data_IF_910259090292
#
_entry.id   IF_910259090292
#
_cell.length_a   1.000
_cell.length_b   1.000
_cell.length_c   1.000
_cell.angle_alpha   90.00
_cell.angle_beta   90.00
_cell.angle_gamma   90.00
#
_symmetry.space_group_name_H-M   'P 1'
#
loop_
_entity.id
_entity.type
_entity.pdbx_description
1 polymer ?
#
# COMPACT_ATOMS: atom_id res chain seq x y z
N UNK A 1 -41.75 -11.10 -26.23
CA UNK A 1 -39.96 -11.21 -26.98
C UNK A 1 -39.40 -10.37 -26.33
N UNK A 2 -38.77 -10.31 -25.50
CA UNK A 2 -37.83 -9.58 -24.75
C UNK A 2 -36.74 -9.01 -25.71
N UNK A 3 -36.40 -7.72 -26.53
CA UNK A 3 -35.36 -7.52 -27.39
C UNK A 3 -34.22 -7.52 -26.74
N UNK A 4 -33.53 -8.17 -26.85
CA UNK A 4 -31.94 -8.24 -26.39
C UNK A 4 -31.32 -6.75 -27.27
N UNK A 5 -31.05 -5.63 -26.22
CA UNK A 5 -30.82 -4.39 -26.43
C UNK A 5 -29.26 -4.96 -26.96
N UNK A 6 -28.97 -4.92 -28.25
CA UNK A 6 -27.47 -4.53 -28.99
C UNK A 6 -26.96 -3.83 -28.41
N UNK A 7 -25.44 -3.75 -27.17
CA UNK A 7 -24.84 -3.02 -26.55
C UNK A 7 -24.38 -1.82 -27.66
N UNK A 8 -24.02 -0.45 -27.86
CA UNK A 8 -23.14 -0.15 -28.92
C UNK A 8 -22.04 -0.66 -28.35
N UNK A 9 -20.88 0.22 -29.59
CA UNK A 9 -19.77 -0.44 -29.19
C UNK A 9 -19.26 0.98 -28.56
N UNK A 10 -20.19 2.39 -28.32
CA UNK A 10 -19.93 3.36 -27.44
C UNK A 10 -20.00 2.75 -25.88
N UNK A 11 -21.12 2.21 -25.80
CA UNK A 11 -21.84 1.63 -24.76
C UNK A 11 -20.78 0.64 -24.05
N UNK A 12 -19.90 0.13 -24.63
CA UNK A 12 -19.08 -0.97 -23.95
C UNK A 12 -17.62 0.07 -23.78
N UNK A 13 -17.69 0.57 -24.74
CA UNK A 13 -16.14 1.63 -24.29
C UNK A 13 -16.51 2.32 -22.64
N UNK A 14 -17.77 2.80 -23.10
CA UNK A 14 -17.78 3.27 -21.82
C UNK A 14 -17.61 2.87 -20.72
N UNK A 15 -18.67 1.44 -20.43
CA UNK A 15 -18.29 0.35 -19.52
C UNK A 15 -17.12 -0.49 -18.86
N UNK A 16 -16.49 -0.01 -20.33
CA UNK A 16 -14.84 -1.00 -20.32
C UNK A 16 -14.42 -0.01 -19.33
N UNK A 17 -14.09 1.16 -19.77
CA UNK A 17 -13.50 2.81 -18.88
C UNK A 17 -14.03 2.97 -17.71
N UNK A 18 -15.48 2.88 -17.36
CA UNK A 18 -15.90 3.00 -16.14
C UNK A 18 -16.22 2.28 -14.98
N UNK A 19 -15.55 1.30 -15.42
CA UNK A 19 -15.68 -0.44 -14.61
C UNK A 19 -14.95 -0.95 -14.52
N UNK A 20 -13.60 -0.70 -15.68
CA UNK A 20 -12.40 -1.46 -15.58
C UNK A 20 -11.35 -0.41 -14.99
N UNK A 21 -11.25 0.40 -16.28
CA UNK A 21 -9.75 1.53 -16.36
C UNK A 21 -10.06 2.50 -15.11
N UNK A 22 -10.94 2.70 -14.47
CA UNK A 22 -11.19 3.76 -13.67
C UNK A 22 -11.29 3.13 -12.72
N UNK A 23 -11.72 2.14 -11.99
CA UNK A 23 -11.55 1.51 -10.60
C UNK A 23 -10.20 1.14 -10.69
N UNK A 24 -9.28 0.26 -11.66
CA UNK A 24 -7.97 -0.52 -11.72
C UNK A 24 -7.20 0.72 -10.77
N UNK A 25 -7.34 1.86 -11.68
CA UNK A 25 -6.93 2.92 -11.54
C UNK A 25 -6.92 3.97 -9.65
N UNK A 26 -7.90 3.69 -9.57
CA UNK A 26 -7.99 4.28 -8.27
C UNK A 26 -7.60 3.34 -6.45
N UNK A 27 -7.89 1.97 -7.12
CA UNK A 27 -7.80 0.73 -6.53
C UNK A 27 -5.78 0.47 -6.12
N UNK A 28 -4.94 0.65 -7.59
CA UNK A 28 -3.39 1.23 -7.55
C UNK A 28 -2.84 2.48 -6.88
N UNK A 29 -3.84 3.52 -7.07
CA UNK A 29 -3.54 4.56 -5.87
C UNK A 29 -3.64 4.41 -4.60
N UNK A 30 -4.40 3.56 -4.30
CA UNK A 30 -4.66 3.24 -2.66
C UNK A 30 -3.29 1.96 -1.89
N UNK A 31 -2.69 1.77 -3.84
CA UNK A 31 -2.20 0.62 -3.16
C UNK A 31 -0.67 1.65 -3.02
N UNK A 32 -0.05 1.97 -3.73
CA UNK A 32 0.81 3.31 -3.38
C UNK A 32 0.50 4.28 -2.26
N UNK A 33 -0.35 4.82 -1.74
CA UNK A 33 -0.56 5.02 -0.66
C UNK A 33 0.20 4.08 0.44
N UNK A 34 -0.56 2.78 0.76
CA UNK A 34 -0.43 2.12 1.63
C UNK A 34 1.43 1.64 1.59
N UNK A 35 1.65 1.65 0.73
CA UNK A 35 3.22 0.95 0.18
C UNK A 35 4.27 2.58 0.57
N UNK A 36 3.95 3.92 0.43
CA UNK A 36 4.29 4.82 0.63
C UNK A 36 4.26 4.89 2.21
N UNK A 37 3.04 4.21 2.66
CA UNK A 37 3.07 4.57 4.39
C UNK A 37 3.49 3.81 5.04
N UNK A 38 3.52 2.64 4.48
CA UNK A 38 4.42 1.13 5.27
C UNK A 38 5.69 2.04 5.16
N UNK A 39 6.33 2.86 4.04
CA UNK A 39 7.81 2.69 4.06
C UNK A 39 8.32 3.87 5.45
N UNK A 40 7.19 4.88 5.20
CA UNK A 40 7.32 5.48 6.41
C UNK A 40 7.59 5.13 7.69
N UNK A 41 6.96 4.35 7.64
CA UNK A 41 6.10 3.74 9.47
C UNK A 41 7.52 2.64 9.79
N UNK A 42 7.67 1.54 8.86
CA UNK A 42 8.64 0.92 9.10
C UNK A 42 10.11 1.79 8.98
N UNK A 43 11.01 2.92 8.38
CA UNK A 43 11.87 3.77 8.75
C UNK A 43 11.76 4.11 9.69
N UNK A 44 10.68 4.87 10.09
CA UNK A 44 10.64 5.13 12.06
C UNK A 44 10.65 4.36 13.06
N UNK A 45 9.97 3.21 12.86
CA UNK A 45 10.25 2.20 13.87
C UNK A 45 11.63 1.94 13.74
N UNK A 46 12.49 1.41 12.84
CA UNK A 46 13.39 0.75 13.12
C UNK A 46 14.53 2.11 13.25
N UNK A 47 14.56 3.16 12.96
CA UNK A 47 15.22 4.75 13.83
C UNK A 47 15.45 4.63 15.16
N UNK A 48 13.79 4.99 15.39
CA UNK A 48 13.12 4.29 16.83
C UNK A 48 13.90 3.35 17.59
N UNK A 49 14.04 2.69 17.39
CA UNK A 49 14.47 1.27 18.04
C UNK A 49 15.99 1.28 18.42
N UNK A 50 16.67 1.64 17.27
CA UNK A 50 18.06 2.28 17.26
C UNK A 50 18.37 3.33 17.62
N UNK A 51 17.80 4.46 18.11
CA UNK A 51 17.91 5.52 18.83
C UNK A 51 17.72 4.63 20.31
N UNK A 52 16.80 4.23 20.65
CA UNK A 52 16.39 3.88 22.38
C UNK A 52 18.17 2.47 22.17
N UNK A 53 18.33 1.57 21.10
CA UNK A 53 19.12 0.71 21.40
C UNK A 53 20.47 1.17 21.78
N UNK A 54 20.82 2.88 21.43
CA UNK A 54 21.96 3.57 21.66
C UNK A 54 21.95 4.12 22.78
N UNK A 55 20.86 4.64 23.31
CA UNK A 55 20.89 5.04 25.01
C UNK A 55 20.94 4.09 25.76
N UNK A 56 20.28 3.05 25.73
CA UNK A 56 20.66 1.43 26.62
C UNK A 56 22.33 1.14 26.16
N UNK A 57 22.97 1.35 25.37
CA UNK A 57 24.13 0.88 25.40
C UNK A 57 25.46 1.97 26.33
N UNK A 58 24.67 3.44 25.66
CA UNK A 58 25.42 4.14 26.73
C UNK A 58 25.00 4.43 27.93
N UNK A 59 23.87 3.83 28.71
CA UNK A 59 23.82 4.10 29.72
C UNK A 59 23.97 2.43 30.36
N UNK A 60 24.45 1.91 29.74
CA UNK A 60 25.23 -0.17 30.06
C UNK A 60 26.53 0.55 30.37
N UNK A 61 27.31 0.97 29.45
CA UNK A 61 28.65 1.82 30.36
C UNK A 61 28.61 2.76 31.56
N UNK A 62 27.55 3.45 31.60
CA UNK A 62 27.75 4.25 32.42
C UNK A 62 28.16 3.55 33.75
N UNK A 63 26.55 2.81 33.80
CA UNK A 63 25.88 2.48 35.02
C UNK A 63 26.46 0.91 35.26
N UNK A 64 27.40 0.49 34.11
CA UNK A 64 28.01 -1.48 34.78
C UNK A 64 27.00 -1.97 34.31
N UNK A 65 25.86 -2.17 33.24
CA UNK A 65 25.47 -3.08 33.23
C UNK A 65 25.96 -4.68 33.58
N UNK A 66 24.87 -5.50 34.17
CA UNK A 66 24.85 -6.53 33.94
C UNK A 66 25.15 -7.70 32.72
N UNK A 67 25.82 -8.83 33.07
CA UNK A 67 26.55 -9.53 31.88
C UNK A 67 24.90 -9.99 31.19
N UNK A 68 23.75 -10.11 31.74
CA UNK A 68 22.77 -10.72 31.32
C UNK A 68 22.02 -9.66 30.20
N UNK A 69 22.42 -8.27 30.68
CA UNK A 69 21.87 -7.12 29.92
C UNK A 69 22.42 -6.99 28.86
N UNK A 70 24.14 -7.03 29.41
CA UNK A 70 25.12 -6.65 27.95
C UNK A 70 24.10 -7.77 26.83
N UNK A 71 24.36 -8.92 27.12
CA UNK A 71 23.90 -9.83 26.49
C UNK A 71 22.84 -10.06 25.20
N UNK A 72 21.55 -10.01 26.27
CA UNK A 72 20.62 -9.03 25.27
C UNK A 72 20.57 -8.07 24.89
N UNK A 73 21.24 -7.13 24.80
CA UNK A 73 21.47 -5.92 24.22
C UNK A 73 21.74 -6.56 22.78
N UNK A 74 23.19 -7.67 22.81
CA UNK A 74 23.72 -7.24 22.01
C UNK A 74 22.73 -8.38 20.28
N UNK A 75 22.08 -9.20 21.46
CA UNK A 75 21.27 -10.05 20.82
C UNK A 75 19.93 -9.04 19.94
N UNK A 76 19.20 -8.18 20.58
CA UNK A 76 18.39 -7.44 20.21
C UNK A 76 19.23 -6.17 19.27
N UNK A 77 20.30 -5.94 19.22
CA UNK A 77 20.89 -5.33 18.18
C UNK A 77 21.18 -6.25 16.91
N UNK A 78 21.93 -7.35 16.70
CA UNK A 78 21.64 -8.29 15.98
C UNK A 78 20.19 -8.23 15.09
N UNK A 79 19.60 -8.66 16.06
CA UNK A 79 17.75 -8.36 15.40
C UNK A 79 17.38 -7.30 14.66
N UNK A 80 17.58 -6.53 15.61
CA UNK A 80 17.30 -4.86 14.96
C UNK A 80 18.08 -4.70 13.62
N UNK A 81 19.47 -5.34 13.44
CA UNK A 81 19.91 -5.36 12.21
C UNK A 81 19.22 -5.84 10.95
N UNK A 82 18.83 -7.56 11.35
CA UNK A 82 18.52 -8.45 10.33
C UNK A 82 17.11 -7.45 10.11
N UNK A 83 16.22 -7.42 11.01
CA UNK A 83 14.79 -6.54 10.62
C UNK A 83 15.01 -5.73 9.70
N UNK A 84 16.38 -4.83 9.67
CA UNK A 84 16.08 -2.94 8.96
C UNK A 84 17.21 -3.71 7.28
N UNK A 85 17.70 -5.01 7.47
CA UNK A 85 18.08 -5.46 6.06
C UNK A 85 16.46 -6.08 5.58
N UNK A 86 15.64 -6.42 6.16
CA UNK A 86 14.71 -7.22 5.49
C UNK A 86 13.71 -5.98 5.20
N UNK A 87 13.61 -4.92 5.92
CA UNK A 87 13.06 -3.64 5.20
C UNK A 87 13.41 -3.45 4.12
N UNK A 88 14.34 -3.12 3.84
CA UNK A 88 15.37 -2.43 2.83
C UNK A 88 15.09 -3.44 1.75
N UNK A 89 15.22 -4.89 1.79
CA UNK A 89 14.97 -6.16 0.66
C UNK A 89 13.37 -6.20 0.58
N UNK A 90 12.46 -5.76 1.09
CA UNK A 90 11.01 -5.47 0.21
C UNK A 90 10.83 -4.44 -0.55
N UNK A 91 11.20 -3.42 -0.58
CA UNK A 91 11.36 -2.13 -1.73
C UNK A 91 10.21 -1.97 -1.47
N UNK A 92 9.74 -1.24 -0.40
CA UNK A 92 8.44 -0.75 -0.23
C UNK A 92 8.67 0.81 -1.34
N UNK A 93 9.44 1.32 -1.44
CA UNK A 93 9.64 2.64 -2.68
C UNK A 93 9.60 2.13 -4.05
N UNK A 94 10.33 1.10 -4.26
CA UNK A 94 10.24 0.76 -5.77
C UNK A 94 8.89 0.13 -6.10
N UNK A 95 8.34 -0.74 -5.34
CA UNK A 95 6.66 -0.97 -5.38
C UNK A 95 6.07 0.25 -5.46
N UNK A 96 5.95 0.94 -4.34
CA UNK A 96 5.36 2.19 -4.60
C UNK A 96 5.20 3.40 -5.95
N UNK A 97 6.65 3.49 -6.36
CA UNK A 97 6.82 3.72 -7.62
C UNK A 97 6.12 2.72 -8.79
N UNK A 98 6.07 1.45 -8.76
CA UNK A 98 5.88 0.82 -9.38
C UNK A 98 4.43 1.18 -9.62
N UNK A 99 3.22 1.29 -8.76
CA UNK A 99 2.38 1.19 -8.66
C UNK A 99 2.08 2.68 -9.23
N UNK A 100 2.64 3.76 -8.97
CA UNK A 100 2.32 4.99 -8.84
C UNK A 100 2.57 5.25 -10.80
N UNK A 101 3.63 4.81 -11.25
CA UNK A 101 3.63 4.89 -12.75
C UNK A 101 2.50 4.09 -13.33
N UNK A 102 2.17 3.03 -13.04
CA UNK A 102 1.16 2.34 -13.61
C UNK A 102 -0.25 2.69 -13.52
N UNK A 103 -0.74 3.68 -12.48
CA UNK A 103 -2.18 4.34 -12.54
C UNK A 103 -1.77 5.63 -12.91
N UNK A 104 -0.58 6.10 -13.74
CA UNK A 104 -0.47 7.48 -14.19
C UNK A 104 -0.92 6.56 -15.99
N UNK A 105 -0.54 5.59 -16.43
CA UNK A 105 -0.45 5.07 -17.38
C UNK A 105 -1.85 5.13 -17.57
N UNK A 106 -2.50 4.15 -16.33
CA UNK A 106 -4.48 3.93 -16.99
C UNK A 106 -4.70 5.63 -16.74
N UNK A 107 -4.67 6.15 -15.88
CA UNK A 107 -5.27 7.81 -16.35
C UNK A 107 -4.84 8.15 -17.86
N UNK A 108 -3.71 7.97 -18.71
CA UNK A 108 -3.94 8.26 -20.01
C UNK A 108 -4.73 7.78 -20.85
N UNK A 109 -4.61 6.31 -20.81
CA UNK A 109 -5.77 5.31 -21.36
C UNK A 109 -7.64 5.81 -21.02
N UNK A 110 -7.67 6.08 -19.98
CA UNK A 110 -9.00 6.12 -19.58
C UNK A 110 -9.40 7.91 -20.73
N UNK A 111 -8.07 8.38 -20.59
CA UNK A 111 -8.59 9.83 -20.90
C UNK A 111 -8.74 9.63 -22.70
N UNK A 112 -8.07 8.67 -23.12
CA UNK A 112 -7.52 7.95 -25.06
C UNK A 112 -9.24 7.76 -24.81
N UNK A 113 -9.76 7.22 -23.89
CA UNK A 113 -11.01 5.96 -23.83
C UNK A 113 -12.08 7.21 -23.88
N UNK A 114 -12.17 8.08 -22.91
CA UNK A 114 -13.17 9.25 -22.72
C UNK A 114 -13.48 10.26 -24.38
N UNK A 115 -12.02 10.81 -24.86
CA UNK A 115 -12.20 10.94 -25.94
C UNK A 115 -12.50 10.19 -27.04
N UNK A 116 -12.17 9.06 -26.96
CA UNK A 116 -13.24 7.96 -28.12
C UNK A 116 -14.54 8.08 -28.27
N UNK A 117 -14.91 7.90 -26.99
CA UNK A 117 -16.66 7.75 -26.93
C UNK A 117 -17.02 9.37 -27.15
N UNK A 118 -16.86 9.92 -27.02
CA UNK A 118 -16.90 11.97 -27.54
C UNK A 118 -16.80 11.92 -28.66
N UNK A 119 -16.18 11.12 -29.75
CA UNK A 119 -15.61 11.82 -30.93
C UNK A 119 -16.98 10.77 -31.80
N UNK A 120 -17.13 11.75 -32.00
CA UNK A 120 -18.86 11.40 -33.23
C UNK A 120 -18.89 11.24 -34.62
N UNK A 121 -17.10 11.45 -35.24
CA UNK A 121 -16.82 11.25 -36.58
C UNK A 121 -16.59 10.02 -36.64
N UNK A 122 -16.00 9.05 -35.79
CA UNK A 122 -15.49 8.03 -36.17
C UNK A 122 -16.37 7.22 -36.43
N UNK A 123 -16.48 5.82 -37.23
CA UNK A 123 -17.07 4.75 -37.56
C UNK A 123 -17.28 3.53 -36.87
N UNK A 124 -18.13 2.90 -36.75
CA UNK A 124 -17.92 1.95 -35.72
C UNK A 124 -16.63 0.93 -36.10
N UNK A 125 -16.45 0.61 -36.76
CA UNK A 125 -14.98 0.00 -37.54
C UNK A 125 -13.74 0.65 -36.57
N UNK A 126 -13.93 1.93 -36.76
CA UNK A 126 -12.21 2.55 -36.63
C UNK A 126 -12.61 3.23 -34.57
N UNK A 127 -13.62 3.09 -34.26
CA UNK A 127 -14.11 2.75 -32.45
C UNK A 127 -13.30 1.46 -31.66
N UNK A 128 -14.30 0.49 -33.05
CA UNK A 128 -13.56 -1.01 -32.31
C UNK A 128 -11.95 -1.18 -32.55
N UNK A 129 -11.10 -0.90 -33.69
CA UNK A 129 -9.79 -0.88 -33.79
C UNK A 129 -8.73 -0.19 -32.60
N UNK A 130 -9.57 0.90 -32.87
CA UNK A 130 -8.97 2.08 -31.29
C UNK A 130 -8.94 1.57 -29.72
N UNK A 131 -10.24 1.00 -29.74
CA UNK A 131 -10.50 0.48 -28.43
C UNK A 131 -9.72 -0.82 -28.21
N UNK A 132 -10.22 -1.72 -29.01
CA UNK A 132 -8.38 -2.91 -29.37
C UNK A 132 -7.50 -2.79 -28.69
N UNK A 133 -6.79 -1.54 -29.31
CA UNK A 133 -5.69 -1.22 -29.26
C UNK A 133 -5.76 -0.61 -27.97
N UNK A 134 -6.81 -0.02 -27.23
CA UNK A 134 -6.48 0.71 -25.67
C UNK A 134 -7.25 -0.29 -24.67
N UNK A 135 -7.94 -1.50 -24.95
CA UNK A 135 -7.59 -2.88 -24.41
C UNK A 135 -6.30 -3.70 -24.13
N UNK A 136 -5.74 -3.59 -25.15
CA UNK A 136 -4.14 -4.49 -25.26
C UNK A 136 -3.18 -3.13 -24.14
N UNK A 137 -3.25 -2.34 -24.57
CA UNK A 137 -2.61 -1.07 -23.78
C UNK A 137 -2.60 -1.11 -22.16
N UNK A 138 -3.93 -1.38 -21.90
CA UNK A 138 -4.34 -1.37 -20.56
C UNK A 138 -3.80 -2.81 -20.53
N UNK A 139 -3.91 -4.04 -20.74
CA UNK A 139 -3.27 -4.84 -20.12
C UNK A 139 -1.61 -5.22 -20.00
N UNK A 140 -1.00 -4.71 -21.16
CA UNK A 140 0.55 -4.55 -20.86
C UNK A 140 0.55 -3.69 -19.85
N UNK A 141 -0.14 -2.66 -19.23
CA UNK A 141 0.42 -1.82 -17.84
C UNK A 141 0.03 -2.78 -17.07
N UNK A 142 -0.86 -3.39 -16.57
CA UNK A 142 -1.08 -4.90 -15.85
C UNK A 142 -0.02 -5.58 -15.47
N UNK A 143 0.10 -6.38 -16.76
CA UNK A 143 1.81 -7.18 -16.82
C UNK A 143 2.96 -6.52 -16.08
N UNK A 144 2.83 -5.29 -16.30
CA UNK A 144 4.20 -4.41 -15.93
C UNK A 144 4.33 -4.26 -14.59
N UNK A 145 3.62 -4.42 -13.57
CA UNK A 145 3.20 -4.64 -11.99
C UNK A 145 2.50 -4.97 -11.36
N UNK A 146 3.10 -5.07 -9.97
CA UNK A 146 2.42 -6.38 -9.35
C UNK A 146 1.10 -6.09 -8.99
N UNK A 147 0.39 -7.16 -8.42
CA UNK A 147 -1.16 -6.92 -8.55
C UNK A 147 -1.16 -6.54 -7.12
N UNK A 148 -2.33 -5.26 -6.91
CA UNK A 148 -2.33 -4.67 -6.11
C UNK A 148 -3.69 -6.32 -4.72
N UNK A 149 -3.68 -5.98 -3.70
CA UNK A 149 -4.29 -6.97 -2.71
C UNK A 149 -5.41 -6.53 -2.10
N UNK A 150 -6.30 -7.43 -1.47
CA UNK A 150 -7.94 -7.74 -1.03
C UNK A 150 -7.72 -6.23 -0.31
N UNK A 151 -6.56 -5.62 0.41
CA UNK A 151 -7.13 -4.65 1.05
C UNK A 151 -7.45 -3.44 0.69
N UNK A 152 -6.38 -3.04 -0.41
CA UNK A 152 -6.41 -1.71 -1.57
C UNK A 152 -7.83 -1.44 -2.41
N UNK A 153 -8.70 -3.11 -2.51
CA UNK A 153 -9.90 -3.26 -2.89
C UNK A 153 -10.85 -2.67 -2.41
N UNK A 154 -10.81 -3.25 -1.16
CA UNK A 154 -11.81 -2.82 0.43
C UNK A 154 -11.44 -1.63 0.36
N UNK A 155 -10.67 -0.57 0.50
CA UNK A 155 -10.73 0.43 0.52
C UNK A 155 -11.24 0.94 -0.68
N UNK A 156 -11.21 0.63 -1.28
CA UNK A 156 -11.55 1.64 -3.39
C UNK A 156 -13.34 1.52 -3.04
N UNK A 157 -13.73 0.40 -2.16
CA UNK A 157 -15.24 -0.15 -2.34
C UNK A 157 -15.58 0.70 -1.36
N UNK A 158 -15.17 0.89 0.10
CA UNK A 158 -15.50 1.62 1.06
C UNK A 158 -15.11 3.07 0.69
N UNK A 159 -14.17 3.84 0.35
CA UNK A 159 -14.13 5.30 0.05
C UNK A 159 -15.65 5.40 -1.28
N UNK A 160 -16.08 4.66 -2.41
CA UNK A 160 -16.83 5.02 -3.48
C UNK A 160 -18.36 4.50 -2.76
N UNK A 161 -18.56 4.98 -1.61
CA UNK A 161 -19.68 3.96 -1.13
C UNK A 161 -20.52 2.48 -1.41
N UNK A 162 -19.75 1.81 -2.35
CA UNK A 162 -19.67 0.29 -3.06
C UNK A 162 -20.16 -0.48 -2.18
N UNK A 163 -19.58 -0.67 -0.74
CA UNK A 163 -18.85 -1.55 0.15
C UNK A 163 -20.36 -1.93 0.75
N UNK A 164 -20.64 -3.34 0.60
CA UNK A 164 -21.52 -3.82 1.74
C UNK A 164 -21.26 -3.61 2.91
N UNK A 165 -22.29 -3.90 4.31
CA UNK A 165 -21.91 -3.70 5.66
C UNK A 165 -20.93 -5.06 6.00
N UNK A 166 -20.54 -6.33 5.76
CA UNK A 166 -20.00 -7.34 5.85
C UNK A 166 -18.01 -6.81 5.13
N UNK A 167 -18.22 -6.00 3.86
CA UNK A 167 -16.93 -5.22 3.50
C UNK A 167 -16.47 -4.49 4.78
N UNK A 168 -17.38 -3.35 5.13
CA UNK A 168 -17.18 -2.25 5.85
C UNK A 168 -16.41 -3.40 7.37
N UNK A 169 -17.03 -3.76 7.56
CA UNK A 169 -17.18 -4.44 8.61
C UNK A 169 -15.70 -5.07 8.62
N UNK A 170 -14.75 -5.90 7.49
CA UNK A 170 -14.22 -6.80 7.32
C UNK A 170 -12.80 -5.75 7.08
N UNK A 171 -13.16 -4.52 6.82
CA UNK A 171 -12.28 -3.26 6.42
C UNK A 171 -11.74 -2.64 7.73
N UNK A 172 -12.68 -2.42 8.66
CA UNK A 172 -12.66 -1.68 9.95
C UNK A 172 -11.29 -3.03 10.57
N UNK A 173 -12.44 -3.94 11.15
CA UNK A 173 -11.87 -5.52 12.22
C UNK A 173 -10.62 -5.93 11.42
N UNK A 174 -10.32 -6.08 9.99
CA UNK A 174 -9.15 -6.83 9.70
C UNK A 174 -7.85 -5.62 9.42
N UNK A 175 -8.04 -4.33 8.75
CA UNK A 175 -7.12 -3.49 8.39
C UNK A 175 -6.96 -2.58 8.98
N UNK A 176 -7.93 -1.91 9.47
CA UNK A 176 -7.78 -0.14 10.54
C UNK A 176 -7.71 -1.14 11.45
N UNK A 177 -8.29 -0.98 12.19
CA UNK A 177 -8.08 -1.14 14.26
C UNK A 177 -6.69 -1.73 14.26
N UNK A 178 -6.44 -3.11 14.18
CA UNK A 178 -5.66 -4.32 14.26
C UNK A 178 -4.26 -3.05 13.67
N UNK A 179 -4.32 -2.69 12.83
CA UNK A 179 -2.93 -1.90 12.40
C UNK A 179 -2.64 -0.84 13.24
N UNK A 180 -3.43 -0.50 13.57
CA UNK A 180 -3.45 1.01 14.78
C UNK A 180 -2.54 0.69 16.07
N UNK A 181 -3.49 -0.44 16.81
CA UNK A 181 -3.07 -1.32 18.00
C UNK A 181 -1.97 -1.68 17.93
N UNK A 182 -1.55 -2.38 16.80
CA UNK A 182 0.20 -3.18 16.65
C UNK A 182 0.96 -1.74 16.30
N UNK A 183 0.94 -0.91 15.80
CA UNK A 183 1.34 0.26 15.82
C UNK A 183 2.09 0.93 16.83
N UNK A 184 0.79 1.48 17.81
CA UNK A 184 0.75 1.62 19.13
C UNK A 184 1.58 0.92 19.94
N UNK A 185 1.51 -0.31 19.81
CA UNK A 185 2.04 -1.20 21.05
C UNK A 185 4.01 -1.08 20.13
N UNK A 186 3.86 -1.17 19.43
CA UNK A 186 5.37 -1.22 18.48
C UNK A 186 6.22 -0.07 18.78
N UNK A 187 5.30 1.41 19.14
CA UNK A 187 6.04 2.56 19.53
C UNK A 187 5.94 2.40 21.33
N UNK A 188 5.31 1.74 21.65
CA UNK A 188 5.20 2.27 23.01
C UNK A 188 6.32 1.14 24.00
N UNK A 189 6.91 0.04 23.09
CA UNK A 189 7.87 -0.77 23.61
C UNK A 189 9.35 0.14 24.49
N UNK A 190 9.66 0.31 22.93
CA UNK A 190 11.21 0.99 23.72
C UNK A 190 11.40 2.26 24.41
N UNK A 191 9.99 2.66 24.76
CA UNK A 191 9.42 3.72 25.81
C UNK A 191 9.52 3.35 27.09
N UNK A 192 9.04 2.21 27.05
CA UNK A 192 8.47 1.33 28.42
C UNK A 192 9.79 0.70 28.89
N UNK A 193 10.79 0.49 28.18
CA UNK A 193 11.80 -0.30 28.55
C UNK A 193 12.84 0.46 29.11
N UNK A 194 13.02 2.34 28.69
CA UNK A 194 13.77 2.90 29.15
C UNK A 194 13.68 3.53 30.48
N UNK A 195 12.02 3.65 30.75
CA UNK A 195 11.65 3.79 32.07
C UNK A 195 11.87 2.31 33.34
N UNK A 196 12.28 1.21 32.98
CA UNK A 196 12.08 0.36 33.63
C UNK A 196 13.69 0.32 33.67
N UNK A 197 14.70 0.58 32.95
CA UNK A 197 15.82 0.85 33.14
C UNK A 197 16.26 2.18 33.93
N UNK A 198 15.65 2.98 34.00
CA UNK A 198 15.81 4.42 34.72
C UNK A 198 15.43 3.54 36.09
N UNK A 199 14.57 3.30 36.29
CA UNK A 199 13.94 2.84 37.75
C UNK A 199 15.05 2.10 38.18
N UNK A 200 15.74 1.35 37.67
CA UNK A 200 16.61 0.52 38.35
C UNK A 200 17.84 0.79 38.50
N UNK A 201 18.15 1.93 37.55
CA UNK A 201 19.12 2.92 38.41
C UNK A 201 18.99 3.90 38.89
N UNK A 202 17.73 4.49 39.70
CA UNK A 202 17.69 5.77 40.39
C UNK A 202 17.08 5.09 41.88
N UNK A 203 16.37 3.75 41.62
CA UNK A 203 15.99 3.41 42.94
C UNK A 203 16.54 2.77 43.53
#
# INVERSE_FOLDING_TARGET
>A
MNSVKVKSIRDEIKDFNYNRVWVEKKIRINAEERLNKGNFQTTILVNLYTFFMLCYSILGLKYTASEVLSTVSVIISVGLFGVALYISLIGYREKALGFKLSHLELARIETKMSILVLDEIKSDKELLELFEKYRNEYTEVLEKTDNHIRRDYLKYRFTNEKATKSEKLQYRFLYSYPSLVILFVLYSIPLAGLIIILLDVLG
#
